data_IF_866551529277
#
_entry.id   IF_866551529277
#
_cell.length_a   1.000
_cell.length_b   1.000
_cell.length_c   1.000
_cell.angle_alpha   90.00
_cell.angle_beta   90.00
_cell.angle_gamma   90.00
#
_symmetry.space_group_name_H-M   'P 1'
#
loop_
_entity.id
_entity.type
_entity.pdbx_description
1 polymer ?
#
# COMPACT_ATOMS: atom_id res chain seq x y z
N UNK A 1 17.41 46.00 27.84
CA UNK A 1 17.81 45.10 26.60
C UNK A 1 17.27 45.63 25.43
N UNK A 2 18.56 45.88 24.03
CA UNK A 2 18.12 46.61 23.02
C UNK A 2 17.18 45.64 22.15
N UNK A 3 16.08 46.62 21.63
CA UNK A 3 15.64 45.28 20.71
C UNK A 3 16.57 44.54 19.51
N UNK A 4 15.67 43.55 19.42
CA UNK A 4 16.31 42.76 18.27
C UNK A 4 16.21 43.52 16.59
N UNK A 5 17.04 43.64 15.92
CA UNK A 5 16.62 44.32 14.67
C UNK A 5 15.68 43.57 13.84
N UNK A 6 14.38 43.76 13.69
CA UNK A 6 13.56 42.97 13.04
C UNK A 6 13.52 43.17 11.53
N UNK A 7 14.18 44.11 11.35
CA UNK A 7 14.45 44.12 9.33
C UNK A 7 15.43 43.35 8.75
N UNK A 8 16.31 42.96 9.51
CA UNK A 8 17.66 41.59 9.59
C UNK A 8 17.13 40.71 9.62
N UNK A 9 16.10 40.26 10.41
CA UNK A 9 15.15 39.03 10.25
C UNK A 9 14.23 38.51 9.17
N UNK A 10 13.73 39.85 8.65
CA UNK A 10 13.20 39.79 7.77
C UNK A 10 13.51 39.73 6.13
N UNK A 11 14.42 40.21 5.69
CA UNK A 11 15.82 39.73 4.67
C UNK A 11 16.10 38.70 4.96
N UNK A 12 16.27 37.81 5.81
CA UNK A 12 16.88 36.66 5.95
C UNK A 12 16.13 35.62 5.53
N UNK A 13 15.00 35.17 5.79
CA UNK A 13 13.39 34.85 5.66
C UNK A 13 13.33 35.30 4.25
N UNK A 14 13.22 36.56 3.11
CA UNK A 14 13.12 36.28 1.92
C UNK A 14 13.98 35.73 1.18
N UNK A 15 15.70 35.94 1.60
CA UNK A 15 16.54 34.80 0.85
C UNK A 15 16.31 33.70 0.82
N UNK A 16 15.48 33.64 2.05
CA UNK A 16 15.27 31.81 2.52
C UNK A 16 14.31 31.58 1.32
N UNK A 17 13.16 32.17 0.99
CA UNK A 17 12.06 31.88 0.34
C UNK A 17 12.25 32.47 -1.37
N UNK A 18 13.37 32.85 -1.24
CA UNK A 18 14.08 33.37 -3.22
C UNK A 18 14.56 31.74 -3.22
N UNK A 19 15.69 31.46 -2.33
CA UNK A 19 16.28 29.95 -2.73
C UNK A 19 15.50 28.89 -3.20
N UNK A 20 14.43 28.83 -2.31
CA UNK A 20 13.36 27.69 -2.08
C UNK A 20 12.68 27.84 -3.50
N UNK A 21 12.20 28.66 -4.52
CA UNK A 21 11.72 29.72 -5.57
C UNK A 21 12.44 29.24 -6.27
N UNK A 22 14.14 29.67 -6.55
CA UNK A 22 14.87 29.21 -7.11
C UNK A 22 15.28 27.39 -7.54
N UNK A 23 15.34 27.16 -6.39
CA UNK A 23 15.82 25.40 -6.70
C UNK A 23 13.87 24.55 -7.22
N UNK A 24 12.74 25.25 -6.78
CA UNK A 24 11.66 25.01 -7.55
C UNK A 24 11.66 24.78 -8.69
N UNK A 25 11.93 26.30 -9.51
CA UNK A 25 11.89 26.56 -10.98
C UNK A 25 12.93 25.88 -11.79
N UNK A 26 14.29 25.79 -11.27
CA UNK A 26 15.37 24.48 -12.08
C UNK A 26 14.10 23.21 -12.72
N UNK A 27 13.48 22.83 -11.42
CA UNK A 27 12.81 21.27 -11.92
C UNK A 27 11.45 21.60 -11.91
N UNK A 28 10.61 22.52 -12.11
CA UNK A 28 9.58 22.67 -13.32
C UNK A 28 10.05 23.59 -14.94
N UNK A 29 11.30 23.70 -15.15
CA UNK A 29 11.72 24.04 -16.26
C UNK A 29 12.27 23.28 -16.76
N UNK A 30 12.98 22.12 -16.25
CA UNK A 30 14.02 20.60 -16.56
C UNK A 30 12.73 19.68 -16.99
N UNK A 31 11.50 19.63 -16.15
CA UNK A 31 10.37 18.98 -16.30
C UNK A 31 8.91 19.58 -16.45
N UNK A 32 8.57 20.19 -17.44
CA UNK A 32 7.43 20.86 -17.59
C UNK A 32 6.41 20.01 -17.57
N UNK A 33 6.40 18.50 -18.26
CA UNK A 33 5.58 17.71 -18.32
C UNK A 33 4.86 17.31 -16.96
N UNK A 34 5.47 17.78 -15.93
CA UNK A 34 4.63 17.17 -14.56
C UNK A 34 4.78 16.00 -14.37
N UNK A 35 3.96 15.37 -14.32
CA UNK A 35 2.93 13.75 -13.43
C UNK A 35 3.75 12.76 -14.60
N UNK A 36 3.22 13.55 -15.87
CA UNK A 36 3.71 12.95 -17.03
C UNK A 36 4.60 11.89 -17.74
N UNK A 37 5.74 12.19 -16.52
CA UNK A 37 7.15 12.40 -16.71
C UNK A 37 7.10 10.39 -16.49
N UNK A 38 6.25 10.27 -15.53
CA UNK A 38 6.34 8.79 -15.01
C UNK A 38 5.15 8.00 -15.87
N UNK A 39 5.61 6.42 -15.79
CA UNK A 39 4.33 5.29 -15.97
C UNK A 39 3.81 4.60 -15.03
N UNK A 40 2.78 4.19 -15.07
CA UNK A 40 2.49 3.18 -14.32
C UNK A 40 1.80 1.85 -15.39
N UNK A 41 2.25 2.23 -16.51
CA UNK A 41 2.22 0.87 -17.18
C UNK A 41 3.18 0.29 -17.43
N UNK A 42 2.88 -0.99 -16.30
CA UNK A 42 4.24 -1.92 -16.79
C UNK A 42 3.86 -3.12 -17.29
N UNK A 43 4.31 -2.91 -18.35
CA UNK A 43 4.02 -3.91 -19.86
C UNK A 43 5.35 -4.13 -20.67
N UNK A 44 5.27 -5.07 -21.08
CA UNK A 44 6.53 -5.85 -22.45
C UNK A 44 7.77 -5.44 -21.51
N UNK A 45 9.11 -5.10 -21.67
CA UNK A 45 10.12 -4.83 -21.03
C UNK A 45 10.15 -4.34 -19.44
N UNK A 46 8.93 -3.83 -19.04
CA UNK A 46 8.72 -3.52 -17.60
C UNK A 46 7.86 -4.03 -16.83
N UNK A 47 7.34 -5.23 -17.59
CA UNK A 47 6.50 -6.12 -16.46
C UNK A 47 7.20 -6.89 -15.59
N UNK A 48 8.59 -6.89 -15.30
CA UNK A 48 9.24 -7.54 -14.33
C UNK A 48 9.16 -6.86 -13.20
N UNK A 49 9.35 -5.50 -13.42
CA UNK A 49 8.28 -4.58 -11.96
C UNK A 49 6.86 -4.84 -11.02
N UNK A 50 6.34 -5.07 -11.86
CA UNK A 50 5.00 -5.49 -11.85
C UNK A 50 5.05 -6.98 -10.85
N UNK A 51 5.91 -7.85 -11.29
CA UNK A 51 5.90 -9.30 -10.46
C UNK A 51 6.01 -8.92 -8.78
N UNK A 52 5.24 -10.36 -8.18
CA UNK A 52 5.41 -10.46 -6.54
C UNK A 52 6.89 -11.01 -6.66
N UNK A 53 8.21 -10.68 -5.86
CA UNK A 53 9.07 -11.47 -5.83
C UNK A 53 8.92 -12.29 -5.05
N UNK A 54 7.99 -12.22 -4.15
CA UNK A 54 7.89 -13.04 -2.71
C UNK A 54 6.71 -13.76 -2.93
N UNK A 55 6.10 -13.98 -4.20
CA UNK A 55 4.99 -15.17 -4.25
C UNK A 55 5.55 -16.69 -4.48
N UNK A 56 5.16 -17.28 -4.04
CA UNK A 56 4.83 -18.63 -4.35
C UNK A 56 3.88 -18.59 -5.52
N UNK A 57 3.58 -19.60 -6.57
CA UNK A 57 2.69 -20.32 -7.34
C UNK A 57 1.55 -19.98 -6.64
N UNK A 58 0.33 -19.73 -7.67
CA UNK A 58 -0.69 -19.64 -6.28
C UNK A 58 -1.09 -20.87 -6.76
N UNK A 59 -1.98 -21.42 -5.35
CA UNK A 59 -2.73 -22.85 -5.40
C UNK A 59 -4.06 -23.04 -6.04
N UNK A 60 -4.36 -23.67 -7.59
CA UNK A 60 -5.34 -23.90 -8.28
C UNK A 60 -7.15 -23.83 -7.53
N UNK A 61 -7.54 -22.68 -7.80
CA UNK A 61 -8.85 -22.99 -7.17
C UNK A 61 -9.83 -22.63 -8.26
N UNK A 62 -10.91 -23.15 -8.29
CA UNK A 62 -12.27 -22.97 -8.88
C UNK A 62 -12.75 -21.65 -8.55
N UNK A 63 -13.21 -20.63 -9.60
CA UNK A 63 -13.70 -19.28 -9.58
C UNK A 63 -15.01 -19.57 -8.18
N UNK A 64 -15.01 -18.00 -7.51
CA UNK A 64 -16.04 -17.56 -6.21
C UNK A 64 -16.57 -17.45 -6.60
N UNK A 65 -18.16 -17.56 -6.53
CA UNK A 65 -19.72 -16.86 -6.49
C UNK A 65 -20.61 -16.22 -5.70
N UNK A 66 -19.44 -16.61 -4.42
CA UNK A 66 -20.26 -16.62 -3.01
C UNK A 66 -20.80 -14.66 -2.68
N UNK A 67 -21.94 -14.75 -2.00
CA UNK A 67 -22.10 -13.39 -1.36
C UNK A 67 -20.99 -13.22 -0.19
N UNK A 68 -20.72 -11.95 0.28
CA UNK A 68 -20.55 -11.49 1.32
C UNK A 68 -21.05 -10.40 2.49
N UNK A 69 -20.81 -10.14 3.36
CA UNK A 69 -21.24 -9.25 4.17
C UNK A 69 -20.29 -7.60 3.61
N UNK A 70 -18.95 -7.91 3.90
CA UNK A 70 -18.15 -6.90 3.94
C UNK A 70 -16.61 -7.57 2.94
N UNK A 71 -16.27 -6.85 1.82
CA UNK A 71 -15.76 -6.75 1.04
C UNK A 71 -14.20 -6.14 1.19
N UNK A 72 -13.35 -6.70 1.68
CA UNK A 72 -11.73 -5.63 1.37
C UNK A 72 -11.17 -6.00 0.11
N UNK A 73 -11.04 -4.01 -0.28
CA UNK A 73 -9.73 -4.09 -1.60
C UNK A 73 -8.08 -4.10 -0.81
N UNK A 74 -7.17 -5.18 -0.77
CA UNK A 74 -5.96 -4.97 -0.17
C UNK A 74 -5.90 -5.86 1.90
N UNK A 75 -4.94 -6.09 1.75
CA UNK A 75 -4.42 -6.45 2.87
C UNK A 75 -3.91 -6.44 4.14
N UNK A 76 -3.26 -5.27 3.64
CA UNK A 76 -2.64 -4.33 4.75
C UNK A 76 -3.39 -3.81 5.92
N UNK A 77 -2.70 -2.95 6.76
CA UNK A 77 -3.25 -2.52 8.20
C UNK A 77 -4.58 -1.84 8.25
N UNK A 78 -5.26 -1.18 7.16
CA UNK A 78 -6.41 -1.00 7.17
C UNK A 78 -7.61 -1.49 7.28
N UNK A 79 -7.06 -2.91 6.30
CA UNK A 79 -8.21 -4.00 6.17
C UNK A 79 -7.71 -4.90 7.48
N UNK A 80 -6.54 -5.56 7.93
CA UNK A 80 -6.28 -6.11 9.45
C UNK A 80 -7.72 -5.64 10.73
N UNK A 81 -6.92 -3.95 10.56
CA UNK A 81 -7.68 -3.23 11.61
C UNK A 81 -9.10 -3.37 11.94
N UNK A 82 -9.29 -3.30 10.35
CA UNK A 82 -11.22 -3.32 10.61
C UNK A 82 -11.75 -4.43 10.48
N UNK A 83 -11.25 -5.32 9.82
CA UNK A 83 -11.36 -7.23 10.21
C UNK A 83 -11.45 -7.58 11.01
N UNK A 84 -10.26 -7.08 11.91
CA UNK A 84 -10.00 -7.29 13.40
C UNK A 84 -11.28 -6.94 14.07
N UNK A 85 -11.60 -5.33 14.38
CA UNK A 85 -12.71 -4.96 14.91
C UNK A 85 -13.78 -5.30 14.26
N UNK A 86 -14.66 -5.76 13.09
CA UNK A 86 -15.70 -6.40 12.52
C UNK A 86 -15.85 -7.73 13.44
N UNK A 87 -14.67 -8.82 13.33
CA UNK A 87 -14.32 -10.21 14.09
C UNK A 87 -14.92 -9.64 15.69
N UNK A 88 -14.13 -8.76 16.10
CA UNK A 88 -14.42 -8.29 17.69
C UNK A 88 -16.79 -8.13 17.94
N UNK A 89 -16.84 -7.77 17.20
CA UNK A 89 -18.57 -7.34 16.99
C UNK A 89 -19.20 -8.46 16.35
N UNK A 90 -18.93 -9.21 16.24
CA UNK A 90 -19.47 -10.90 15.51
C UNK A 90 -19.93 -10.97 14.43
N UNK A 91 -19.07 -10.15 13.36
CA UNK A 91 -19.42 -10.07 11.88
C UNK A 91 -18.64 -11.30 11.10
N UNK A 92 -19.28 -12.25 10.71
CA UNK A 92 -18.37 -13.33 10.28
C UNK A 92 -18.19 -13.59 8.61
N UNK A 93 -19.11 -12.57 7.71
CA UNK A 93 -19.48 -12.74 6.48
C UNK A 93 -18.14 -11.68 5.95
N UNK A 94 -17.01 -12.00 5.97
CA UNK A 94 -15.85 -11.04 5.67
C UNK A 94 -14.85 -12.06 4.65
N UNK A 95 -14.82 -11.12 3.05
CA UNK A 95 -13.73 -11.12 2.31
C UNK A 95 -12.64 -10.30 2.16
N UNK A 96 -11.53 -10.59 2.43
CA UNK A 96 -10.32 -9.39 2.19
C UNK A 96 -9.44 -10.39 0.74
N UNK A 97 -9.62 -9.44 -0.27
CA UNK A 97 -8.83 -9.94 -1.20
C UNK A 97 -7.39 -8.95 -1.69
N UNK A 98 -6.25 -9.74 -1.16
CA UNK A 98 -4.85 -9.12 -1.71
C UNK A 98 -4.27 -9.94 -2.62
N UNK A 99 -3.71 -9.31 -3.50
CA UNK A 99 -3.26 -8.97 -4.69
C UNK A 99 -1.48 -9.96 -4.59
N UNK A 100 -0.71 -9.56 -2.85
CA UNK A 100 -0.07 -10.17 -2.67
C UNK A 100 -0.09 -11.32 -2.17
N UNK A 101 1.00 -12.39 -1.85
CA UNK A 101 0.50 -13.56 -1.38
C UNK A 101 0.93 -14.00 0.18
N UNK A 102 0.57 -12.64 0.71
CA UNK A 102 0.13 -13.05 2.12
C UNK A 102 -0.15 -11.61 2.37
N UNK A 103 -0.84 -11.26 4.07
CA UNK A 103 -1.34 -10.15 4.62
C UNK A 103 0.08 -9.26 4.62
N UNK A 104 -0.44 -7.88 5.13
CA UNK A 104 1.04 -6.94 5.31
C UNK A 104 0.91 -5.57 4.84
N UNK A 105 0.31 -5.50 2.96
CA UNK A 105 0.32 -4.55 2.01
C UNK A 105 2.04 -3.84 2.28
N UNK A 106 1.94 -2.88 2.46
CA UNK A 106 2.95 -1.61 1.98
C UNK A 106 4.48 -2.89 2.95
N UNK A 107 4.31 -3.32 4.04
CA UNK A 107 5.21 -3.83 5.05
C UNK A 107 5.32 -5.71 3.71
N UNK A 108 4.46 -6.18 3.36
CA UNK A 108 4.59 -7.30 1.99
C UNK A 108 5.39 -6.99 1.46
N UNK A 109 5.18 -5.77 0.81
CA UNK A 109 5.94 -5.17 -0.84
C UNK A 109 7.21 -5.33 -0.55
N UNK A 110 7.24 -4.13 0.41
CA UNK A 110 8.71 -3.73 0.78
C UNK A 110 9.73 -4.32 1.29
N UNK A 111 10.54 -4.75 1.03
CA UNK A 111 11.44 -5.57 1.62
C UNK A 111 12.76 -5.28 1.06
N UNK A 112 13.44 -3.97 0.62
CA UNK A 112 14.46 -3.58 0.63
C UNK A 112 15.21 -3.50 1.58
N UNK A 113 16.95 -3.70 0.99
CA UNK A 113 17.40 -3.16 2.79
C UNK A 113 17.59 -2.00 3.37
N UNK A 114 17.58 -2.19 4.74
CA UNK A 114 17.64 -0.97 5.21
C UNK A 114 15.97 -0.62 5.44
N UNK A 115 14.91 -1.18 4.66
CA UNK A 115 13.30 0.25 4.76
C UNK A 115 13.33 -0.48 6.92
N UNK A 116 12.50 0.40 6.97
CA UNK A 116 12.25 0.48 8.27
C UNK A 116 10.18 1.84 8.62
N UNK A 117 10.04 2.14 9.57
CA UNK A 117 9.05 3.01 9.83
C UNK A 117 9.94 4.35 9.84
N UNK A 118 9.24 5.63 9.57
CA UNK A 118 9.74 7.01 9.87
C UNK A 118 8.78 7.52 10.95
N UNK A 119 7.75 6.81 11.51
CA UNK A 119 7.11 7.43 12.52
C UNK A 119 7.36 6.54 13.85
N UNK A 120 7.56 6.92 14.88
CA UNK A 120 7.97 6.27 16.45
C UNK A 120 6.86 4.71 16.05
N UNK A 121 7.45 3.65 16.86
CA UNK A 121 6.52 2.37 16.42
C UNK A 121 5.68 2.23 17.25
N UNK A 122 5.75 2.94 18.74
CA UNK A 122 4.62 3.02 19.50
C UNK A 122 3.50 3.79 19.14
N UNK A 123 3.82 4.22 17.67
CA UNK A 123 2.89 5.32 17.35
C UNK A 123 1.92 4.64 16.11
N UNK A 124 3.24 4.14 15.38
CA UNK A 124 2.85 3.09 14.42
C UNK A 124 2.28 2.30 13.98
N UNK A 125 2.92 1.63 15.26
CA UNK A 125 2.60 -0.45 15.06
C UNK A 125 0.86 -0.12 15.44
N UNK A 126 -0.22 -0.40 15.22
CA UNK A 126 -1.58 -0.63 15.76
C UNK A 126 -1.36 -2.04 16.80
N UNK A 127 -2.36 -1.92 17.39
CA UNK A 127 -2.64 -2.74 18.59
C UNK A 127 -1.63 -3.63 19.52
N UNK A 128 -0.84 -2.92 20.06
CA UNK A 128 0.62 -3.12 20.96
C UNK A 128 -0.57 -3.56 22.09
N UNK A 129 -1.22 -3.33 22.73
CA UNK A 129 -1.43 -3.76 23.84
C UNK A 129 -2.35 -5.10 23.55
N UNK A 130 -3.66 -4.82 22.67
CA UNK A 130 -4.18 -5.82 22.62
C UNK A 130 -3.23 -7.54 22.08
N UNK A 131 -1.97 -7.07 21.46
CA UNK A 131 -1.15 -8.03 21.14
C UNK A 131 -0.46 -8.60 22.06
N UNK A 132 -0.34 -7.72 23.11
CA UNK A 132 0.85 -7.49 24.16
C UNK A 132 1.92 -7.33 23.49
N UNK A 133 2.53 -6.88 22.69
CA UNK A 133 3.97 -6.65 21.78
C UNK A 133 4.51 -5.00 22.28
N UNK A 134 5.95 -5.25 22.64
CA UNK A 134 7.17 -4.14 22.62
C UNK A 134 7.37 -4.15 21.69
N UNK A 135 7.56 -3.28 20.36
CA UNK A 135 8.64 -3.09 19.75
C UNK A 135 10.05 -2.91 20.22
N UNK A 136 11.33 -3.59 19.40
CA UNK A 136 12.24 -3.55 19.75
C UNK A 136 13.20 -2.67 19.29
N UNK A 137 12.85 -1.63 18.26
CA UNK A 137 13.36 -0.21 17.72
C UNK A 137 12.66 0.39 18.36
N UNK A 138 13.34 1.85 18.13
CA UNK A 138 12.66 3.23 18.20
C UNK A 138 11.79 3.89 16.97
N UNK A 139 12.60 2.92 15.40
CA UNK A 139 11.41 2.78 14.34
C UNK A 139 12.11 1.60 13.84
N UNK A 140 10.72 0.86 13.77
CA UNK A 140 10.80 -0.48 13.75
C UNK A 140 11.23 -1.05 11.93
N UNK A 141 12.10 -1.80 12.19
CA UNK A 141 12.23 -2.24 10.62
C UNK A 141 10.97 -3.11 9.67
N UNK A 142 10.96 -3.02 8.74
CA UNK A 142 9.81 -3.61 7.94
C UNK A 142 9.71 -5.50 7.98
N UNK A 143 11.11 -6.15 8.23
CA UNK A 143 10.36 -7.42 8.89
C UNK A 143 9.92 -7.57 10.31
N UNK A 144 10.24 -6.61 11.68
CA UNK A 144 9.50 -6.63 12.26
C UNK A 144 7.73 -6.44 12.04
N UNK A 145 7.75 -5.18 11.39
CA UNK A 145 6.36 -4.78 10.92
C UNK A 145 5.14 -5.54 10.29
N UNK A 146 6.46 -6.14 9.01
CA UNK A 146 5.30 -7.82 8.96
C UNK A 146 4.93 -8.65 9.35
N UNK A 147 5.78 -8.90 10.43
CA UNK A 147 5.89 -10.08 11.63
C UNK A 147 4.63 -9.82 12.45
N UNK A 148 4.61 -8.45 12.96
CA UNK A 148 3.66 -7.67 13.36
C UNK A 148 2.18 -7.99 12.67
N UNK A 149 1.78 -7.55 11.25
CA UNK A 149 0.38 -7.54 10.27
C UNK A 149 0.41 -9.13 10.39
N UNK A 150 1.34 -10.16 10.36
CA UNK A 150 0.77 -11.55 10.33
C UNK A 150 0.24 -12.35 11.52
N UNK A 151 1.06 -11.06 13.13
CA UNK A 151 0.34 -12.17 14.35
C UNK A 151 -0.75 -11.60 14.48
N UNK A 152 -0.89 -10.43 14.09
CA UNK A 152 -2.54 -9.58 13.71
C UNK A 152 -3.19 -10.26 12.93
N UNK A 153 -3.16 -11.02 12.04
CA UNK A 153 -3.82 -11.58 11.21
C UNK A 153 -4.31 -13.26 11.92
N UNK A 154 -3.00 -13.77 12.36
CA UNK A 154 -3.41 -15.04 13.01
C UNK A 154 -4.43 -15.11 14.15
N UNK A 155 -4.14 -13.50 15.58
CA UNK A 155 -4.63 -13.47 16.56
C UNK A 155 -6.46 -13.18 16.12
N UNK A 156 -6.60 -12.87 14.72
CA UNK A 156 -7.60 -12.28 14.30
C UNK A 156 -8.69 -13.55 13.72
N UNK A 157 -7.81 -14.59 13.10
CA UNK A 157 -8.08 -15.29 12.41
C UNK A 157 -8.24 -15.17 10.82
N UNK A 158 -7.91 -13.72 10.47
CA UNK A 158 -8.23 -13.78 9.12
C UNK A 158 -7.83 -14.15 8.03
N UNK A 159 -6.82 -14.96 8.17
CA UNK A 159 -6.04 -16.07 7.04
C UNK A 159 -7.47 -16.25 6.29
N UNK A 160 -8.09 -17.16 7.21
CA UNK A 160 -9.52 -17.69 6.75
C UNK A 160 -10.51 -17.00 5.23
N UNK A 161 -10.39 -15.58 5.38
CA UNK A 161 -11.27 -15.01 5.53
C UNK A 161 -10.76 -14.13 4.01
N UNK A 162 -9.09 -14.53 3.35
CA UNK A 162 -8.49 -14.14 2.70
C UNK A 162 -7.98 -14.43 1.42
N UNK A 163 -8.12 -13.90 0.47
CA UNK A 163 -7.87 -14.64 -1.11
C UNK A 163 -6.62 -13.79 -1.24
N UNK A 164 -5.62 -14.40 -1.46
CA UNK A 164 -3.99 -14.07 -1.67
C UNK A 164 -3.90 -13.78 -3.18
N UNK A 165 -3.23 -13.55 -3.72
CA UNK A 165 -2.51 -13.70 -5.05
C UNK A 165 -3.60 -13.43 -6.32
N UNK A 166 -4.56 -12.17 -5.40
CA UNK A 166 -6.17 -12.06 -6.76
C UNK A 166 -5.76 -10.68 -6.42
N UNK A 167 -6.63 -10.02 -7.88
CA UNK A 167 -6.63 -8.70 -8.13
C UNK A 167 -8.07 -8.79 -8.63
N UNK A 168 -8.61 -7.95 -7.51
CA UNK A 168 -10.12 -6.94 -7.90
C UNK A 168 -10.02 -5.90 -9.24
N UNK A 169 -10.76 -6.71 -10.59
CA UNK A 169 -10.70 -5.99 -11.64
C UNK A 169 -11.69 -5.06 -11.85
N UNK A 170 -13.11 -5.75 -11.19
CA UNK A 170 -13.83 -4.20 -11.26
C UNK A 170 -15.31 -4.88 -10.10
N UNK A 171 -16.03 -3.46 -9.67
CA UNK A 171 -16.72 -3.42 -8.67
C UNK A 171 -17.83 -2.65 -9.10
N UNK A 172 -19.31 -3.09 -9.32
CA UNK A 172 -20.11 -2.24 -9.77
C UNK A 172 -21.06 -2.69 -8.67
N UNK A 173 -22.00 -1.18 -8.70
CA UNK A 173 -23.29 -1.13 -8.26
C UNK A 173 -24.38 -2.06 -8.45
N UNK A 174 -24.99 -3.01 -8.46
CA UNK A 174 -26.29 -3.79 -8.52
C UNK A 174 -27.43 -2.93 -8.25
N UNK A 175 -28.12 -1.97 -8.59
CA UNK A 175 -29.30 -1.21 -8.03
C UNK A 175 -30.84 -2.10 -7.50
N UNK A 176 -30.72 -3.25 -8.47
CA UNK A 176 -31.69 -4.19 -8.55
C UNK A 176 -31.52 -4.74 -7.41
N UNK A 177 -30.48 -6.09 -7.02
CA UNK A 177 -29.99 -6.32 -6.07
C UNK A 177 -29.42 -5.66 -4.65
N UNK A 178 -29.28 -4.24 -4.30
CA UNK A 178 -28.83 -3.93 -3.27
C UNK A 178 -27.17 -4.78 -2.77
N UNK A 179 -26.47 -4.85 -4.31
CA UNK A 179 -25.28 -5.90 -3.75
C UNK A 179 -24.17 -4.89 -5.03
N UNK A 180 -23.27 -4.75 -4.37
CA UNK A 180 -21.95 -4.37 -5.80
C UNK A 180 -21.77 -5.98 -6.00
N UNK A 181 -20.99 -6.25 -7.15
CA UNK A 181 -20.75 -7.27 -8.01
C UNK A 181 -19.47 -7.16 -8.52
N UNK A 182 -18.43 -8.12 -8.21
CA UNK A 182 -16.96 -7.81 -8.05
C UNK A 182 -16.41 -8.63 -9.05
N UNK A 183 -15.98 -8.45 -10.02
CA UNK A 183 -14.63 -9.37 -10.66
C UNK A 183 -13.43 -9.09 -10.17
N UNK A 184 -12.64 -10.26 -10.27
CA UNK A 184 -10.83 -11.17 -9.70
C UNK A 184 -10.50 -11.48 -11.66
N UNK A 185 -8.93 -10.80 -11.23
CA UNK A 185 -8.01 -11.67 -12.38
C UNK A 185 -8.16 -13.46 -12.40
N UNK A 186 -8.74 -13.60 -11.29
CA UNK A 186 -8.57 -15.32 -11.19
C UNK A 186 -10.26 -15.53 -11.84
N UNK A 187 -11.08 -14.73 -12.30
CA UNK A 187 -12.56 -15.11 -12.67
C UNK A 187 -13.53 -15.06 -11.87
N UNK A 188 -13.34 -15.12 -10.48
CA UNK A 188 -14.22 -14.69 -9.63
C UNK A 188 -15.69 -14.00 -9.69
N UNK A 189 -17.00 -13.43 -9.48
CA UNK A 189 -17.97 -13.34 -9.55
C UNK A 189 -18.59 -12.96 -8.24
N UNK A 190 -17.77 -12.03 -6.90
CA UNK A 190 -18.21 -12.22 -5.88
C UNK A 190 -19.77 -11.18 -6.01
N UNK A 191 -20.42 -11.15 -4.75
CA UNK A 191 -21.37 -10.17 -4.39
C UNK A 191 -20.65 -9.27 -3.09
N UNK A 192 -20.83 -8.46 -2.31
CA UNK A 192 -20.75 -8.10 -1.11
C UNK A 192 -21.78 -6.89 -0.94
N UNK A 193 -22.18 -6.79 0.35
CA UNK A 193 -23.05 -5.34 0.68
C UNK A 193 -21.90 -4.40 0.88
N UNK A 194 -20.96 -4.48 1.64
CA UNK A 194 -20.15 -3.09 1.47
C UNK A 194 -18.20 -3.99 0.66
N UNK A 195 -18.52 -2.85 0.29
CA UNK A 195 -16.78 -2.71 -0.32
C UNK A 195 -15.95 -1.74 0.42
N UNK A 196 -14.72 -2.43 1.25
CA UNK A 196 -14.05 -1.42 1.41
C UNK A 196 -12.61 -1.55 1.16
N UNK A 197 -12.50 -0.24 0.46
CA UNK A 197 -10.88 0.46 -0.66
C UNK A 197 -9.91 0.09 0.31
N UNK A 198 -9.47 -0.83 0.86
CA UNK A 198 -8.21 -0.80 1.68
C UNK A 198 -6.99 -1.39 0.93
N UNK A 199 -6.48 -0.47 -0.29
CA UNK A 199 -5.53 -1.05 -1.38
C UNK A 199 -4.24 0.31 -0.93
N UNK A 200 -4.63 0.82 -0.12
CA UNK A 200 -3.07 2.20 0.22
C UNK A 200 -3.21 2.72 -1.16
N UNK A 201 -2.51 4.30 -0.67
CA UNK A 201 -2.15 5.32 -1.08
C UNK A 201 -0.92 4.82 -2.29
N UNK A 202 0.24 3.93 -2.22
CA UNK A 202 1.53 3.90 -2.56
C UNK A 202 1.46 2.57 -2.99
N UNK A 203 0.69 1.76 -3.45
CA UNK A 203 0.78 0.17 -3.80
C UNK A 203 0.52 0.02 -5.45
N UNK A 204 1.16 0.91 -6.05
CA UNK A 204 1.65 0.88 -7.85
C UNK A 204 2.93 1.64 -7.78
N UNK A 205 4.08 0.77 -8.57
CA UNK A 205 5.20 1.40 -8.65
C UNK A 205 4.87 2.12 -9.64
N UNK A 206 5.92 3.28 -9.97
CA UNK A 206 5.97 4.14 -10.98
C UNK A 206 7.49 5.03 -11.40
N UNK A 207 7.45 4.55 -12.62
CA UNK A 207 9.33 4.89 -13.27
C UNK A 207 9.01 6.12 -14.00
N UNK A 208 10.12 6.21 -14.16
CA UNK A 208 10.62 8.07 -14.79
C UNK A 208 10.63 6.91 -16.03
N UNK A 209 10.22 8.04 -17.28
CA UNK A 209 10.40 7.63 -18.40
C UNK A 209 11.86 8.30 -19.12
N UNK A 210 12.76 7.46 -18.80
CA UNK A 210 14.12 7.70 -18.54
C UNK A 210 14.46 7.02 -20.55
N UNK A 211 14.74 7.74 -21.58
CA UNK A 211 15.21 7.27 -22.44
C UNK A 211 16.18 6.09 -22.55
N UNK A 212 15.79 4.79 -23.42
CA UNK A 212 16.63 3.73 -22.77
C UNK A 212 16.70 3.09 -21.75
N UNK A 213 15.79 2.84 -21.07
CA UNK A 213 15.71 2.15 -19.65
C UNK A 213 15.54 1.14 -19.92
N UNK A 214 14.41 0.95 -20.85
CA UNK A 214 14.12 -0.79 -21.57
C UNK A 214 15.31 -1.46 -22.19
N UNK A 215 16.56 -0.78 -22.18
CA UNK A 215 17.58 -1.02 -23.25
C UNK A 215 18.89 -1.64 -22.26
N UNK A 216 18.76 -1.43 -20.73
CA UNK A 216 19.62 -1.60 -19.61
C UNK A 216 20.01 -2.92 -19.38
N UNK A 217 21.05 -3.61 -19.68
CA UNK A 217 21.17 -4.95 -19.82
C UNK A 217 22.08 -5.23 -18.61
N UNK A 218 22.19 -4.84 -17.76
CA UNK A 218 22.41 -4.99 -15.87
C UNK A 218 20.82 -5.45 -15.38
N UNK A 219 21.14 -6.20 -14.13
CA UNK A 219 19.88 -6.39 -13.60
C UNK A 219 19.42 -4.91 -12.44
N UNK A 220 18.43 -5.18 -12.73
CA UNK A 220 17.37 -3.69 -12.35
C UNK A 220 16.02 -4.36 -11.11
N UNK A 221 15.61 -3.89 -10.40
CA UNK A 221 15.01 -3.11 -9.62
C UNK A 221 14.27 -2.03 -9.09
N UNK A 222 12.62 -2.30 -8.98
CA UNK A 222 12.21 -1.23 -8.11
C UNK A 222 11.97 -1.34 -6.43
N UNK A 223 12.57 -0.49 -5.94
CA UNK A 223 12.53 -1.09 -4.16
C UNK A 223 11.45 -1.55 -3.25
N UNK A 224 10.17 -1.53 -4.47
CA UNK A 224 8.68 -2.10 -4.00
C UNK A 224 8.66 -3.24 -4.57
#
# INVERSE_FOLDING_TARGET
MPLVDESRHREYYDRIKEKFAQERDKRLGYRPEGTAQFTSDLSGALAKYAIDPHATPPEPRPPLNDTVECLFIGGGFSALLTAARLREYGVESIRIVERGADVGGTWYWNRYPGVACDVISYDYLPLLDEMGYVPKDHYAKGAEIYAHCQAIARRYALYDLALFQTTVVSTVWDEAAQLWQLETDRGDHMRAHFVICANGTLSKPKLPKIRGIESFAGHSFHTS
#
